data_IF_002137694913
#
_entry.id   IF_002137694913
#
_cell.length_a   1.000
_cell.length_b   1.000
_cell.length_c   1.000
_cell.angle_alpha   90.00
_cell.angle_beta   90.00
_cell.angle_gamma   90.00
#
_symmetry.space_group_name_H-M   'P 1'
#
loop_
_entity.id
_entity.type
_entity.pdbx_description
1 polymer ?
#
# COMPACT_ATOMS: atom_id res chain seq x y z
N UNK A 1 45.51 -26.14 7.88
CA UNK A 1 44.30 -26.10 7.56
C UNK A 1 43.27 -24.75 7.16
N UNK A 2 43.04 -25.38 5.64
CA UNK A 2 42.07 -24.43 5.20
C UNK A 2 40.64 -23.71 5.48
N UNK A 3 40.30 -22.42 5.65
CA UNK A 3 39.40 -22.32 6.17
C UNK A 3 38.31 -21.85 4.86
N UNK A 4 37.08 -23.15 4.76
CA UNK A 4 36.15 -23.16 3.87
C UNK A 4 35.61 -21.95 4.33
N UNK A 5 35.49 -20.71 3.52
CA UNK A 5 34.43 -19.81 3.72
C UNK A 5 33.10 -20.22 3.03
N UNK A 6 32.40 -20.15 3.39
CA UNK A 6 30.83 -20.76 2.58
C UNK A 6 30.91 -19.34 1.22
N UNK A 7 31.20 -19.72 0.52
CA UNK A 7 30.59 -18.95 -0.92
C UNK A 7 29.34 -19.35 -0.98
N UNK A 8 28.38 -18.73 -0.29
CA UNK A 8 26.58 -18.15 -0.78
C UNK A 8 26.55 -17.98 -2.19
N UNK A 9 26.38 -19.30 -3.51
CA UNK A 9 26.19 -18.47 -4.63
C UNK A 9 25.20 -17.77 -4.74
N UNK A 10 25.59 -16.58 -5.67
CA UNK A 10 24.57 -15.39 -6.14
C UNK A 10 23.53 -15.80 -6.35
N UNK A 11 22.92 -16.86 -6.97
CA UNK A 11 21.95 -17.37 -7.30
C UNK A 11 20.44 -17.32 -6.05
N UNK A 12 20.50 -16.96 -4.75
CA UNK A 12 19.90 -17.16 -3.81
C UNK A 12 19.08 -15.83 -3.59
N UNK A 13 19.73 -15.16 -4.42
CA UNK A 13 18.69 -13.78 -4.11
C UNK A 13 18.25 -13.78 -4.81
N UNK A 14 18.18 -14.40 -6.26
CA UNK A 14 17.23 -13.79 -7.69
C UNK A 14 16.07 -14.52 -7.63
N UNK A 15 15.84 -15.62 -6.78
CA UNK A 15 14.90 -17.11 -6.50
C UNK A 15 13.72 -16.17 -5.63
N UNK A 16 14.13 -15.83 -4.65
CA UNK A 16 12.96 -15.36 -3.64
C UNK A 16 12.12 -13.87 -4.36
N UNK A 17 10.87 -14.57 -5.41
CA UNK A 17 10.11 -13.35 -6.10
C UNK A 17 9.35 -12.60 -4.89
N UNK A 18 10.34 -11.37 -4.82
CA UNK A 18 9.58 -10.43 -3.70
C UNK A 18 8.60 -9.79 -4.48
N UNK A 19 7.61 -9.15 -4.01
CA UNK A 19 6.66 -7.97 -4.73
C UNK A 19 7.62 -7.11 -4.21
N UNK A 20 8.81 -6.59 -5.30
CA UNK A 20 9.54 -5.44 -5.05
C UNK A 20 9.17 -4.08 -5.65
N UNK A 21 7.48 -3.96 -5.38
CA UNK A 21 6.48 -2.97 -5.24
C UNK A 21 5.28 -3.10 -5.76
N UNK A 22 4.51 -2.31 -5.13
CA UNK A 22 2.66 -2.63 -5.07
C UNK A 22 2.24 -1.99 -6.12
N UNK A 23 2.96 -1.48 -7.26
CA UNK A 23 2.24 -0.64 -8.16
C UNK A 23 1.49 -1.93 -9.09
N UNK A 24 0.23 -0.95 -9.29
CA UNK A 24 -0.77 -1.80 -10.88
C UNK A 24 -2.38 -1.34 -9.97
N UNK A 25 -3.39 -2.41 -10.32
CA UNK A 25 -4.80 -2.46 -10.50
C UNK A 25 -4.97 -3.16 -9.27
N UNK A 26 -5.32 -3.21 -8.25
CA UNK A 26 -5.60 -4.32 -7.65
C UNK A 26 -7.26 -4.28 -7.38
N UNK A 27 -7.84 -5.38 -7.17
CA UNK A 27 -9.50 -5.12 -6.24
C UNK A 27 -9.30 -5.57 -5.17
N UNK A 28 -9.94 -4.51 -4.05
CA UNK A 28 -10.19 -4.69 -2.89
C UNK A 28 -11.51 -5.12 -2.07
N UNK A 29 -11.86 -5.89 -1.47
CA UNK A 29 -12.53 -6.79 -0.97
C UNK A 29 -12.22 -6.35 0.68
N UNK A 30 -13.65 -5.66 1.52
CA UNK A 30 -13.80 -5.18 2.48
C UNK A 30 -14.34 -5.93 3.86
N UNK A 31 -14.36 -6.32 4.71
CA UNK A 31 -14.82 -7.36 5.48
C UNK A 31 -15.24 -6.19 6.70
N UNK A 32 -16.49 -6.32 7.33
CA UNK A 32 -17.03 -5.81 8.55
C UNK A 32 -15.94 -7.15 10.08
N UNK A 33 -15.90 -6.09 11.16
CA UNK A 33 -15.83 -7.27 12.15
C UNK A 33 -15.80 -8.77 12.41
N UNK A 34 -17.24 -9.03 11.48
CA UNK A 34 -17.94 -10.01 11.83
C UNK A 34 -17.89 -11.11 10.68
N UNK A 35 -17.17 -10.61 9.76
CA UNK A 35 -16.31 -11.09 8.87
C UNK A 35 -17.11 -10.83 7.09
N UNK A 36 -18.54 -10.35 7.21
CA UNK A 36 -19.73 -9.95 6.49
C UNK A 36 -18.80 -8.84 4.59
N UNK A 37 -18.55 -9.37 3.34
CA UNK A 37 -18.53 -8.26 2.87
C UNK A 37 -19.34 -7.26 3.00
N UNK A 38 -18.58 -6.16 2.79
CA UNK A 38 -19.16 -4.76 3.02
C UNK A 38 -19.04 -3.54 2.33
N UNK A 39 -17.86 -4.18 1.44
CA UNK A 39 -17.32 -3.67 0.16
C UNK A 39 -16.34 -3.90 -0.69
N UNK A 40 -16.67 -3.14 -2.06
CA UNK A 40 -15.79 -4.26 -3.23
C UNK A 40 -15.51 -2.95 -3.98
N UNK A 41 -14.20 -2.42 -4.67
CA UNK A 41 -13.31 -1.54 -5.30
C UNK A 41 -12.26 -1.89 -5.96
N UNK A 42 -11.78 -1.15 -6.85
CA UNK A 42 -10.43 -1.06 -7.16
C UNK A 42 -9.30 -0.10 -6.51
N UNK A 43 -8.53 -0.53 -6.31
CA UNK A 43 -6.98 -0.01 -5.92
C UNK A 43 -6.37 0.42 -7.50
N UNK A 44 -5.55 1.98 -7.59
CA UNK A 44 -4.46 1.62 -8.30
C UNK A 44 -3.67 2.37 -7.79
N UNK A 45 -2.14 1.21 -7.19
CA UNK A 45 -1.00 2.46 -6.74
C UNK A 45 -0.28 2.28 -7.82
N UNK A 46 0.04 3.30 -7.55
CA UNK A 46 1.41 4.23 -8.39
C UNK A 46 2.39 4.62 -7.56
N UNK A 47 4.15 4.61 -8.40
CA UNK A 47 5.09 4.83 -7.65
C UNK A 47 5.92 4.97 -8.70
N UNK A 48 7.27 5.87 -8.52
CA UNK A 48 8.77 5.93 -9.70
C UNK A 48 9.41 4.64 -9.64
N UNK A 49 9.87 4.26 -10.68
CA UNK A 49 11.09 3.64 -10.90
C UNK A 49 12.38 4.13 -9.88
N UNK A 50 12.35 5.01 -9.42
CA UNK A 50 13.71 5.68 -8.75
C UNK A 50 12.70 5.25 -6.76
N UNK A 51 11.80 5.04 -6.69
CA UNK A 51 11.29 4.55 -5.38
C UNK A 51 10.19 3.50 -5.59
N UNK A 52 10.74 2.32 -5.86
CA UNK A 52 9.78 1.28 -5.65
C UNK A 52 8.56 0.68 -4.35
N UNK A 53 9.47 1.13 -3.80
CA UNK A 53 8.90 0.98 -2.24
C UNK A 53 7.88 1.99 -1.89
N UNK A 54 7.74 2.61 -2.12
CA UNK A 54 6.53 4.02 -1.21
C UNK A 54 5.74 4.67 -3.02
N UNK A 55 4.68 5.31 -2.80
CA UNK A 55 3.81 5.85 -3.80
C UNK A 55 2.70 6.75 -3.27
N UNK A 56 1.55 6.86 -4.64
CA UNK A 56 0.20 6.71 -3.96
C UNK A 56 -0.45 5.87 -4.76
N UNK A 57 -1.47 5.95 -3.48
CA UNK A 57 -2.82 4.96 -4.11
C UNK A 57 -3.96 5.71 -4.44
N UNK A 58 -4.83 5.43 -5.49
CA UNK A 58 -6.32 5.83 -5.60
C UNK A 58 -7.07 4.71 -5.42
N UNK A 59 -8.48 5.05 -4.65
CA UNK A 59 -9.47 3.88 -4.50
C UNK A 59 -10.77 4.63 -5.24
N UNK A 60 -11.79 4.00 -6.33
CA UNK A 60 -12.69 3.72 -6.63
C UNK A 60 -13.54 2.51 -6.24
N UNK A 61 -14.85 2.54 -5.98
CA UNK A 61 -15.44 1.78 -5.83
C UNK A 61 -16.87 2.11 -4.75
N UNK A 62 -17.50 1.24 -4.01
CA UNK A 62 -18.80 0.86 -3.45
C UNK A 62 -18.91 2.54 -2.19
N UNK A 63 -17.86 2.23 -1.61
CA UNK A 63 -17.90 2.99 -0.58
C UNK A 63 -17.88 4.38 -0.49
N UNK A 64 -16.77 4.82 -1.15
CA UNK A 64 -16.81 6.22 -1.37
C UNK A 64 -15.03 6.32 -2.21
N UNK A 65 -14.73 7.23 -3.32
CA UNK A 65 -13.69 7.52 -3.42
C UNK A 65 -12.44 8.17 -3.11
N UNK A 66 -10.98 7.28 -2.81
CA UNK A 66 -10.22 7.61 -2.01
C UNK A 66 -9.11 7.76 -2.51
N UNK A 67 -8.03 8.66 -1.88
CA UNK A 67 -6.63 8.84 -1.80
C UNK A 67 -5.92 8.93 -0.79
N UNK A 68 -4.39 8.39 -0.67
CA UNK A 68 -3.80 8.49 -0.36
C UNK A 68 -2.08 8.04 -0.49
N UNK A 69 -1.24 7.97 0.76
CA UNK A 69 0.25 7.23 0.16
C UNK A 69 0.02 5.69 0.53
N UNK A 70 1.31 4.90 -0.28
CA UNK A 70 1.56 3.60 0.55
C UNK A 70 2.94 3.48 0.33
N UNK A 71 3.25 2.21 1.06
CA UNK A 71 4.66 2.23 1.84
C UNK A 71 4.81 0.53 1.70
N UNK A 72 5.52 -0.35 0.96
CA UNK A 72 6.04 -1.54 1.39
C UNK A 72 7.41 -1.13 1.98
N UNK A 73 7.36 -2.19 3.29
CA UNK A 73 8.67 -2.33 4.52
C UNK A 73 8.86 -3.74 4.16
N UNK A 74 10.15 -4.05 4.78
CA UNK A 74 10.78 -5.47 5.36
C UNK A 74 10.14 -5.28 6.36
N UNK A 75 9.48 -6.73 7.00
CA UNK A 75 8.77 -7.47 8.03
C UNK A 75 9.69 -8.30 8.91
N UNK A 76 10.32 -8.88 8.10
CA UNK A 76 11.66 -9.94 8.57
C UNK A 76 11.97 -10.59 7.43
N UNK A 77 12.83 -12.15 8.16
CA UNK A 77 13.03 -13.33 7.05
C UNK A 77 12.05 -14.31 7.30
N UNK A 78 11.00 -14.72 6.58
CA UNK A 78 10.79 -15.65 6.87
C UNK A 78 11.26 -16.99 6.25
N UNK A 79 11.12 -18.27 6.74
CA UNK A 79 11.23 -19.67 5.90
C UNK A 79 10.65 -19.28 4.39
N UNK A 80 11.47 -20.48 3.30
CA UNK A 80 11.12 -20.63 1.75
C UNK A 80 10.44 -21.27 2.07
N UNK A 81 8.74 -20.98 1.79
CA UNK A 81 8.50 -22.54 1.17
C UNK A 81 8.48 -23.47 0.44
N UNK A 82 9.76 -23.41 -0.62
CA UNK A 82 9.92 -24.29 -1.89
C UNK A 82 10.90 -24.84 -1.34
N UNK A 83 11.72 -24.42 -0.05
CA UNK A 83 13.18 -25.94 0.11
C UNK A 83 14.19 -24.68 0.73
N UNK A 84 15.28 -24.85 0.97
CA UNK A 84 16.46 -24.20 2.34
C UNK A 84 16.52 -22.52 1.83
N UNK A 85 16.46 -22.58 2.29
CA UNK A 85 16.91 -20.94 2.67
C UNK A 85 15.45 -20.14 3.49
N UNK A 86 15.85 -18.62 4.02
CA UNK A 86 15.05 -17.58 3.77
C UNK A 86 14.26 -16.73 3.18
N UNK A 87 13.03 -16.07 2.78
CA UNK A 87 12.62 -15.23 2.01
C UNK A 87 12.44 -13.99 2.86
N UNK A 88 12.63 -12.58 2.45
CA UNK A 88 12.31 -11.07 2.86
C UNK A 88 10.86 -11.80 2.94
N UNK A 89 10.11 -11.52 3.83
CA UNK A 89 8.96 -10.81 3.75
C UNK A 89 8.74 -9.43 3.97
N UNK A 90 7.81 -8.69 2.92
CA UNK A 90 7.21 -7.88 3.06
C UNK A 90 6.06 -7.34 3.15
N UNK A 91 5.82 -5.99 4.27
CA UNK A 91 4.65 -5.86 4.49
C UNK A 91 3.99 -4.46 3.94
N UNK A 92 2.66 -4.48 3.24
CA UNK A 92 2.19 -3.39 2.31
C UNK A 92 1.84 -2.78 3.56
N UNK A 93 1.65 -1.14 3.58
CA UNK A 93 0.91 -0.33 4.20
C UNK A 93 0.34 0.84 3.24
N UNK A 94 -1.01 1.13 3.47
CA UNK A 94 -0.98 2.13 2.58
C UNK A 94 -2.88 3.12 3.87
N UNK A 95 -2.68 4.07 3.44
CA UNK A 95 -3.81 5.07 4.11
C UNK A 95 -4.88 5.68 2.94
N UNK A 96 -6.13 5.54 2.95
CA UNK A 96 -7.21 6.09 2.24
C UNK A 96 -7.97 7.21 3.21
N UNK A 97 -7.89 8.43 2.50
CA UNK A 97 -8.74 8.98 2.50
C UNK A 97 -9.98 9.32 1.82
N UNK A 98 -11.24 8.74 2.40
CA UNK A 98 -12.42 8.42 2.29
C UNK A 98 -13.90 9.11 2.64
N UNK A 99 -13.59 10.65 1.85
CA UNK A 99 -14.73 11.59 2.46
C UNK A 99 -15.09 11.43 3.93
N UNK A 100 -16.46 10.98 4.07
CA UNK A 100 -17.13 10.70 5.03
C UNK A 100 -16.87 9.43 5.70
N UNK A 101 -15.97 8.88 5.62
CA UNK A 101 -15.88 7.49 6.52
C UNK A 101 -14.33 8.15 7.15
N UNK A 102 -13.61 9.37 6.42
CA UNK A 102 -12.51 9.58 7.71
C UNK A 102 -10.95 9.19 6.36
N UNK A 103 -10.07 8.50 7.60
CA UNK A 103 -8.82 8.53 7.05
C UNK A 103 -8.84 6.81 7.98
N UNK A 104 -8.30 5.78 6.43
CA UNK A 104 -8.44 4.46 6.75
C UNK A 104 -7.26 4.11 6.91
N UNK A 105 -6.17 3.39 7.67
CA UNK A 105 -5.13 2.64 7.65
C UNK A 105 -5.39 1.07 7.00
N UNK A 106 -4.60 0.33 5.67
CA UNK A 106 -4.35 -0.86 5.39
C UNK A 106 -3.08 -1.25 5.66
N UNK A 107 -2.90 -2.47 6.61
CA UNK A 107 -1.81 -3.15 6.89
C UNK A 107 -1.68 -4.41 6.45
N UNK A 108 -1.01 -5.04 5.43
CA UNK A 108 -0.63 -6.66 5.38
C UNK A 108 0.37 -6.79 5.52
N UNK A 109 0.35 -8.38 4.86
CA UNK A 109 1.38 -9.09 4.46
C UNK A 109 1.47 -9.27 3.11
N UNK A 110 2.16 -8.31 1.71
CA UNK A 110 2.19 -9.21 0.78
C UNK A 110 2.57 -10.68 0.19
N UNK A 111 1.97 -11.48 -0.24
CA UNK A 111 2.57 -12.81 -0.86
C UNK A 111 2.43 -12.63 -2.10
N UNK A 112 2.99 -13.76 -3.41
CA UNK A 112 2.95 -13.76 -4.18
C UNK A 112 2.43 -15.46 -4.41
N UNK A 113 1.20 -15.71 -4.61
CA UNK A 113 0.83 -17.10 -4.75
C UNK A 113 1.15 -17.75 -5.94
N UNK A 114 1.56 -17.39 -6.96
CA UNK A 114 2.02 -17.96 -7.99
C UNK A 114 2.23 -16.98 -9.28
N UNK A 115 2.92 -16.94 -9.80
CA UNK A 115 3.06 -16.68 -11.43
C UNK A 115 1.91 -17.69 -13.10
N UNK A 116 1.16 -16.58 -13.29
CA UNK A 116 0.53 -17.29 -14.21
C UNK A 116 0.77 -16.47 -15.56
N UNK A 117 1.30 -17.31 -16.19
CA UNK A 117 1.90 -16.45 -17.63
C UNK A 117 3.10 -14.90 -16.97
N UNK A 118 2.82 -14.08 -17.65
CA UNK A 118 3.61 -12.76 -17.51
C UNK A 118 3.15 -12.08 -16.45
N UNK A 119 2.56 -12.44 -15.25
CA UNK A 119 1.82 -12.21 -13.83
C UNK A 119 2.06 -12.50 -12.79
N UNK A 120 2.59 -12.15 -11.56
CA UNK A 120 3.04 -12.27 -10.33
C UNK A 120 0.94 -12.25 -9.73
N UNK A 121 0.34 -13.67 -9.49
CA UNK A 121 -0.61 -13.14 -8.83
C UNK A 121 -0.38 -12.49 -6.97
N UNK A 122 -0.50 -11.89 -7.00
CA UNK A 122 -0.41 -11.13 -5.59
C UNK A 122 -1.56 -11.06 -4.82
N UNK A 123 -1.11 -11.29 -3.78
CA UNK A 123 -2.77 -11.01 -3.07
C UNK A 123 -2.26 -10.38 -1.26
N UNK A 124 -2.81 -9.54 -1.02
CA UNK A 124 -2.40 -8.54 0.48
C UNK A 124 -3.95 -8.50 1.43
N UNK A 125 -3.27 -9.23 2.54
CA UNK A 125 -4.65 -9.51 3.68
C UNK A 125 -4.30 -9.28 4.72
N UNK A 126 -5.15 -8.22 5.68
CA UNK A 126 -5.14 -7.66 6.69
C UNK A 126 -6.34 -6.78 7.17
N UNK A 127 -5.84 -6.34 8.72
CA UNK A 127 -6.92 -5.58 9.57
C UNK A 127 -7.24 -4.37 8.78
N UNK A 128 -8.34 -3.54 8.81
CA UNK A 128 -8.82 -2.15 8.59
C UNK A 128 -8.59 -1.25 9.85
N UNK A 129 -8.19 -0.26 9.70
CA UNK A 129 -8.22 0.37 11.09
C UNK A 129 -8.47 2.05 10.85
N UNK A 130 -9.53 2.57 11.67
CA UNK A 130 -9.68 3.64 11.19
C UNK A 130 -9.41 4.85 12.32
N UNK A 131 -8.64 6.12 11.33
CA UNK A 131 -7.77 7.40 12.54
C UNK A 131 -9.17 8.20 12.62
N UNK A 132 -9.39 7.88 13.90
CA UNK A 132 -10.48 8.91 14.25
C UNK A 132 -9.85 10.22 14.51
N UNK A 133 -10.14 10.88 14.19
CA UNK A 133 -9.73 12.57 14.21
C UNK A 133 -7.98 12.65 13.41
N UNK A 134 -8.40 11.83 12.27
CA UNK A 134 -6.81 12.48 11.56
C UNK A 134 -5.44 11.68 11.86
N UNK A 135 -5.76 10.99 12.89
CA UNK A 135 -5.04 10.61 13.88
C UNK A 135 -3.11 11.39 14.11
N UNK A 136 -3.93 12.79 14.59
CA UNK A 136 -2.97 13.88 14.95
C UNK A 136 -1.88 13.21 16.45
N UNK A 137 -0.95 13.16 16.74
CA UNK A 137 -0.08 12.92 17.51
C UNK A 137 -0.83 13.18 18.89
N UNK A 138 -1.47 14.08 19.17
CA UNK A 138 -1.66 14.56 21.03
C UNK A 138 -3.33 13.72 20.77
N UNK A 139 -3.66 12.68 21.29
CA UNK A 139 -5.04 11.74 21.34
C UNK A 139 -5.76 11.91 20.11
N UNK A 140 -5.49 11.40 18.21
CA UNK A 140 -5.77 10.36 17.57
C UNK A 140 -6.21 9.01 18.32
N UNK A 141 -7.49 8.62 18.01
CA UNK A 141 -7.69 7.22 18.43
C UNK A 141 -7.67 6.27 17.53
N UNK A 142 -7.19 5.16 17.68
CA UNK A 142 -7.50 4.19 16.68
C UNK A 142 -8.42 3.25 17.12
N UNK A 143 -9.28 2.59 16.14
CA UNK A 143 -10.27 1.81 15.44
C UNK A 143 -9.87 0.88 14.73
N UNK A 144 -10.34 -0.29 15.54
CA UNK A 144 -10.25 -2.02 14.47
C UNK A 144 -11.58 -1.91 13.90
N UNK A 145 -12.09 -1.37 12.61
CA UNK A 145 -13.28 -1.09 11.89
C UNK A 145 -13.59 -2.77 10.92
N UNK A 146 -12.51 -3.35 10.75
CA UNK A 146 -12.64 -4.54 9.89
C UNK A 146 -11.43 -5.31 9.20
N UNK A 147 -11.54 -6.02 8.74
CA UNK A 147 -10.66 -6.60 7.50
C UNK A 147 -10.60 -6.59 6.22
N UNK A 148 -9.40 -6.67 5.59
CA UNK A 148 -9.48 -7.02 3.99
C UNK A 148 -8.69 -7.77 3.54
N UNK A 149 -9.27 -7.91 1.91
CA UNK A 149 -8.65 -8.68 0.98
C UNK A 149 -8.24 -7.82 -0.15
N UNK A 150 -6.75 -7.72 -0.46
CA UNK A 150 -6.38 -6.75 -2.26
C UNK A 150 -5.70 -7.92 -2.92
N UNK A 151 -6.11 -7.71 -4.51
CA UNK A 151 -5.51 -9.16 -5.18
C UNK A 151 -5.03 -8.43 -6.22
N UNK A 152 -3.78 -8.67 -6.79
CA UNK A 152 -3.19 -7.85 -8.29
C UNK A 152 -3.72 -8.41 -9.70
N UNK A 153 -5.00 -7.45 -9.89
CA UNK A 153 -5.33 -7.65 -11.32
C UNK A 153 -4.70 -7.77 -12.85
N UNK A 154 -3.90 -6.61 -12.62
CA UNK A 154 -2.70 -6.13 -13.41
C UNK A 154 -1.85 -4.89 -13.36
N UNK A 155 -0.96 -5.29 -14.13
CA UNK A 155 0.21 -3.69 -14.25
C UNK A 155 -0.68 -2.63 -14.64
N UNK A 156 0.04 -1.40 -13.91
CA UNK A 156 -0.27 -0.22 -14.67
C UNK A 156 -0.25 -0.05 -16.74
N UNK A 157 -0.87 0.35 -17.11
CA UNK A 157 -1.16 0.84 -18.26
C UNK A 157 0.24 2.01 -18.46
N UNK A 158 0.75 2.15 -19.84
CA UNK A 158 1.37 3.37 -20.11
C UNK A 158 1.33 4.59 -19.79
N UNK A 159 -0.33 4.30 -19.83
CA UNK A 159 -0.64 6.12 -19.58
C UNK A 159 -0.92 5.99 -18.39
N UNK A 160 -0.92 4.90 -17.68
CA UNK A 160 -1.08 5.26 -15.84
C UNK A 160 0.27 5.47 -15.28
N UNK A 161 1.35 4.90 -15.82
CA UNK A 161 2.70 4.94 -15.62
C UNK A 161 3.05 6.57 -15.72
N UNK A 162 2.26 7.26 -16.84
CA UNK A 162 3.03 8.49 -17.33
C UNK A 162 2.36 9.59 -16.10
N UNK A 163 1.04 8.73 -15.75
CA UNK A 163 0.26 9.79 -14.84
C UNK A 163 0.94 9.65 -13.38
N UNK A 164 1.78 8.53 -12.96
CA UNK A 164 2.74 8.37 -11.78
C UNK A 164 3.79 8.72 -11.70
N UNK A 165 4.23 9.91 -12.59
CA UNK A 165 5.70 9.89 -12.52
C UNK A 165 5.43 11.89 -12.02
N UNK A 166 4.59 12.10 -11.80
CA UNK A 166 4.26 13.35 -11.39
C UNK A 166 3.78 13.39 -10.31
N UNK A 167 3.48 12.28 -9.44
CA UNK A 167 2.65 12.07 -8.69
C UNK A 167 3.98 11.34 -7.10
N UNK A 168 4.70 11.25 -7.77
CA UNK A 168 6.33 10.41 -6.83
C UNK A 168 7.23 12.07 -6.79
N UNK A 169 7.25 12.83 -7.63
CA UNK A 169 7.54 14.04 -7.11
C UNK A 169 6.69 15.15 -6.26
N UNK A 170 5.70 14.90 -6.19
CA UNK A 170 4.95 16.17 -5.03
C UNK A 170 5.19 15.63 -3.35
N UNK A 171 5.59 14.82 -3.01
CA UNK A 171 5.96 14.49 -1.72
C UNK A 171 4.69 14.69 -0.75
N UNK A 172 3.89 15.04 -1.49
CA UNK A 172 2.69 15.93 -0.47
C UNK A 172 1.32 15.52 -1.75
N UNK A 173 -0.05 15.47 -0.90
CA UNK A 173 -1.01 15.68 -1.38
C UNK A 173 -1.35 16.64 -2.51
N UNK A 174 -1.92 16.36 -3.73
CA UNK A 174 -1.75 16.91 -5.01
C UNK A 174 -2.85 18.26 -4.60
N UNK A 175 -3.09 19.25 -5.26
CA UNK A 175 -3.18 20.87 -5.18
C UNK A 175 -4.43 20.79 -4.55
N UNK A 176 -5.16 20.26 -5.39
CA UNK A 176 -6.55 20.15 -5.16
C UNK A 176 -7.33 19.76 -3.84
N UNK A 177 -5.94 19.42 -2.82
CA UNK A 177 -6.45 19.21 -1.54
C UNK A 177 -5.45 19.79 -0.81
N UNK A 178 -5.46 21.42 -1.15
CA UNK A 178 -5.29 22.33 -0.58
C UNK A 178 -6.41 23.23 -0.41
N UNK A 179 -6.96 23.03 1.01
CA UNK A 179 -8.23 23.73 1.68
C UNK A 179 -7.55 25.20 0.92
N UNK A 180 -8.50 25.97 0.40
CA UNK A 180 -8.20 27.43 -0.18
C UNK A 180 -9.52 27.78 0.97
N UNK A 181 -8.13 28.54 2.14
CA UNK A 181 -8.95 29.35 3.04
C UNK A 181 -9.75 30.13 1.96
N UNK A 182 -10.65 30.41 1.92
CA UNK A 182 -11.66 31.33 1.21
C UNK A 182 -11.48 31.75 2.48
N UNK A 183 -10.89 33.15 2.25
CA UNK A 183 -10.78 34.63 2.99
C UNK A 183 -12.39 35.12 2.92
N UNK A 184 -13.10 34.62 4.29
CA UNK A 184 -14.61 34.86 4.93
C UNK A 184 -13.94 35.54 6.44
N UNK A 185 -13.91 36.72 6.65
CA UNK A 185 -13.86 37.22 7.36
C UNK A 185 -13.35 37.19 8.88
N UNK A 186 -12.33 38.00 9.27
CA UNK A 186 -12.16 38.15 10.85
C UNK A 186 -11.11 37.08 11.98
N UNK A 187 -10.52 36.67 11.73
CA UNK A 187 -9.45 36.83 12.84
C UNK A 187 -8.06 36.00 12.82
N UNK A 188 -7.02 36.92 13.63
CA UNK A 188 -5.60 37.35 13.43
C UNK A 188 -5.10 35.37 13.33
N UNK A 189 -3.77 35.54 12.36
CA UNK A 189 -3.08 34.15 12.48
C UNK A 189 -1.62 35.58 13.04
N UNK A 190 -1.08 34.74 14.81
CA UNK A 190 0.33 35.58 15.08
C UNK A 190 1.37 34.70 14.69
N UNK A 191 2.54 35.20 14.10
CA UNK A 191 3.64 35.09 13.72
C UNK A 191 4.35 33.86 14.59
#
# INVERSE_FOLDING_TARGET
VSMLVPTFPPMQLDDAILLKSMRGAWTLREYSADGKLVSTGTLIFRGADSSPDKGQVSYEGEASRGRGPWILKSDGFGRSPVGKGGIIEMKALWKLRRGSEGTLVYSGRAAVTSFSGDRPNAVIKGPIVQLINGGKPKGGSEKKVGSFEAELTRFLTAAEEEASVDSAAAGGAPQELQVVCVASTSVRCKQ
#
